data_IF_050171396539
#
_entry.id   IF_050171396539
#
_cell.length_a   1.000
_cell.length_b   1.000
_cell.length_c   1.000
_cell.angle_alpha   90.00
_cell.angle_beta   90.00
_cell.angle_gamma   90.00
#
_symmetry.space_group_name_H-M   'P 1'
#
loop_
_entity.id
_entity.type
_entity.pdbx_description
1 polymer ?
#
# COMPACT_ATOMS: atom_id res chain seq x y z
N UNK A 1 16.28 46.71 4.93
CA UNK A 1 16.85 48.69 5.21
C UNK A 1 17.42 48.05 7.26
N UNK A 2 18.24 47.83 7.26
CA UNK A 2 19.08 47.32 7.98
C UNK A 2 18.72 47.45 9.60
N UNK A 3 19.13 47.03 10.53
CA UNK A 3 20.34 47.32 11.61
C UNK A 3 20.46 45.50 12.45
N UNK A 4 21.77 45.39 12.84
CA UNK A 4 22.25 44.36 13.24
C UNK A 4 22.64 44.94 14.81
N UNK A 5 23.04 43.87 15.62
CA UNK A 5 23.96 43.43 16.48
C UNK A 5 23.91 42.46 17.47
N UNK A 6 24.99 41.83 16.84
CA UNK A 6 26.08 41.11 18.28
C UNK A 6 25.88 41.25 19.47
N UNK A 7 26.43 40.66 20.81
CA UNK A 7 27.22 39.29 20.44
C UNK A 7 27.54 38.66 21.32
N UNK A 8 28.02 37.85 22.00
CA UNK A 8 29.19 37.27 23.06
C UNK A 8 29.64 35.82 23.29
N UNK A 9 30.70 36.01 23.18
CA UNK A 9 31.30 34.63 23.24
C UNK A 9 32.55 34.43 24.13
N UNK A 10 32.53 33.50 25.49
CA UNK A 10 33.56 32.69 25.47
C UNK A 10 33.23 31.37 26.36
N UNK A 11 33.91 29.93 25.96
CA UNK A 11 35.36 29.46 25.77
C UNK A 11 35.83 29.15 27.25
N UNK A 12 36.07 27.77 27.57
CA UNK A 12 36.86 27.39 28.00
C UNK A 12 37.26 26.22 28.64
N UNK A 13 37.58 24.85 29.15
CA UNK A 13 38.79 24.33 28.65
C UNK A 13 39.02 23.26 29.72
N UNK A 14 39.62 21.97 28.62
CA UNK A 14 40.57 20.90 29.15
C UNK A 14 40.20 19.83 30.63
N UNK A 15 40.16 18.85 30.61
CA UNK A 15 40.63 17.98 31.34
C UNK A 15 41.06 16.47 30.16
N UNK A 16 42.50 16.00 30.57
CA UNK A 16 43.22 15.02 29.72
C UNK A 16 42.93 13.79 30.84
N UNK A 17 43.60 12.38 29.96
CA UNK A 17 44.15 11.80 30.51
C UNK A 17 43.38 10.50 31.01
N UNK A 18 43.69 9.24 31.31
CA UNK A 18 45.00 8.24 30.62
C UNK A 18 43.92 7.08 30.24
N UNK A 19 44.77 6.30 29.00
CA UNK A 19 45.12 4.80 29.25
C UNK A 19 46.17 4.26 30.29
N UNK A 20 46.06 2.69 30.53
CA UNK A 20 47.10 2.07 30.14
C UNK A 20 46.29 0.58 29.53
N UNK A 21 47.40 0.05 28.87
CA UNK A 21 47.06 -1.54 27.82
C UNK A 21 47.30 -2.32 28.67
N UNK A 22 46.70 -3.66 27.62
CA UNK A 22 46.90 -4.89 27.94
C UNK A 22 47.52 -6.40 26.66
N UNK A 23 49.07 -6.23 26.83
CA UNK A 23 49.17 -7.30 25.35
C UNK A 23 48.93 -8.66 26.14
N UNK A 24 49.00 -9.42 24.75
CA UNK A 24 49.59 -11.10 25.07
C UNK A 24 48.87 -11.76 23.87
N UNK A 25 48.84 -12.38 23.01
CA UNK A 25 50.48 -13.06 22.96
C UNK A 25 50.07 -14.43 22.03
N UNK A 26 50.45 -14.68 20.62
CA UNK A 26 51.26 -15.87 19.85
C UNK A 26 50.54 -17.17 20.01
N UNK A 27 49.72 -18.35 19.04
CA UNK A 27 50.72 -18.63 17.91
C UNK A 27 51.39 -19.66 18.61
N UNK A 28 50.69 -21.16 18.00
CA UNK A 28 51.65 -22.57 17.42
C UNK A 28 50.91 -22.90 16.39
N UNK A 29 52.00 -23.36 15.34
CA UNK A 29 51.97 -24.29 14.20
C UNK A 29 51.95 -25.62 14.15
N UNK A 30 51.43 -26.07 13.47
CA UNK A 30 51.71 -27.54 12.38
C UNK A 30 52.77 -28.88 13.56
N UNK A 31 52.11 -29.99 13.13
CA UNK A 31 52.45 -31.39 12.69
C UNK A 31 51.07 -32.18 12.05
N UNK A 32 50.69 -32.82 10.99
CA UNK A 32 51.02 -33.83 9.77
C UNK A 32 50.87 -35.06 10.62
N UNK A 33 50.10 -35.83 9.34
CA UNK A 33 49.99 -37.01 9.62
C UNK A 33 48.67 -37.38 8.85
N UNK A 34 49.16 -38.40 7.52
CA UNK A 34 48.75 -38.88 6.63
C UNK A 34 47.61 -39.86 6.50
N UNK A 35 46.09 -40.24 6.25
CA UNK A 35 45.38 -41.54 5.96
C UNK A 35 44.36 -41.02 4.80
N UNK A 36 44.99 -41.07 3.40
CA UNK A 36 44.02 -41.20 1.95
C UNK A 36 43.09 -42.82 2.61
N UNK A 37 41.67 -42.75 2.49
CA UNK A 37 40.92 -43.76 2.30
C UNK A 37 39.89 -43.09 1.47
N UNK A 38 39.88 -43.24 0.64
CA UNK A 38 38.81 -43.27 -0.44
C UNK A 38 37.51 -44.17 -0.30
N UNK A 39 36.75 -43.72 0.15
CA UNK A 39 35.18 -44.36 0.24
C UNK A 39 34.38 -43.22 -0.38
N UNK A 40 34.00 -43.63 -1.74
CA UNK A 40 33.16 -42.93 -2.72
C UNK A 40 32.02 -43.72 -2.22
N UNK A 41 31.39 -42.51 -0.75
CA UNK A 41 29.85 -42.76 -0.45
C UNK A 41 29.24 -41.60 -1.40
N UNK A 42 28.76 -41.95 -2.60
CA UNK A 42 27.79 -41.66 -3.90
C UNK A 42 26.29 -41.72 -2.69
N UNK A 43 25.83 -41.03 -1.71
CA UNK A 43 24.65 -40.92 -1.58
C UNK A 43 24.19 -39.11 -1.09
N UNK A 44 23.97 -38.66 -2.64
CA UNK A 44 22.96 -37.46 -2.65
C UNK A 44 21.45 -38.86 -2.46
N UNK A 45 20.78 -38.33 -1.24
CA UNK A 45 19.85 -39.26 -1.18
C UNK A 45 18.85 -37.93 -1.70
N UNK A 46 18.51 -38.11 -3.12
CA UNK A 46 17.23 -37.23 -3.04
C UNK A 46 15.88 -37.77 -2.13
N UNK A 47 15.98 -37.05 -1.12
CA UNK A 47 14.62 -37.12 -0.31
C UNK A 47 13.79 -36.21 -1.47
N UNK A 48 13.24 -36.87 -2.07
CA UNK A 48 11.40 -36.33 -2.86
C UNK A 48 10.63 -35.99 -1.57
N UNK A 49 10.94 -34.72 -0.83
CA UNK A 49 10.19 -34.10 -0.03
C UNK A 49 9.54 -33.33 -1.20
N UNK A 50 7.89 -33.73 -1.49
CA UNK A 50 7.28 -32.45 -2.55
C UNK A 50 7.69 -31.56 -1.52
N UNK A 51 8.09 -30.06 -2.36
CA UNK A 51 8.28 -28.94 -1.98
C UNK A 51 6.28 -28.41 -1.20
N UNK A 52 6.51 -27.69 -0.23
CA UNK A 52 5.05 -26.99 -0.18
C UNK A 52 4.30 -26.70 -1.15
N UNK A 53 3.25 -26.65 -1.22
CA UNK A 53 2.35 -26.00 -2.66
C UNK A 53 2.78 -24.88 -2.03
N UNK A 54 3.06 -23.48 -3.48
CA UNK A 54 3.23 -22.32 -3.10
C UNK A 54 1.66 -21.74 -2.51
N UNK A 55 1.83 -20.81 -1.79
CA UNK A 55 1.12 -19.94 -1.53
C UNK A 55 0.66 -19.12 -2.67
N UNK A 56 -1.03 -18.93 -2.65
CA UNK A 56 -1.19 -17.89 -4.30
C UNK A 56 -0.54 -16.82 -4.43
N UNK A 57 0.51 -16.58 -4.93
CA UNK A 57 1.16 -14.80 -4.67
C UNK A 57 0.44 -13.98 -5.01
N UNK A 58 -1.05 -13.86 -5.36
CA UNK A 58 -2.36 -13.08 -5.47
C UNK A 58 -1.75 -12.02 -7.00
N UNK A 59 -0.64 -12.73 -7.56
CA UNK A 59 -0.41 -12.37 -8.75
C UNK A 59 -0.58 -13.23 -10.23
N UNK A 60 0.40 -12.22 -10.85
CA UNK A 60 -0.02 -13.12 -12.12
C UNK A 60 1.55 -13.43 -12.71
N UNK A 61 1.72 -14.33 -13.54
CA UNK A 61 2.98 -14.26 -13.97
C UNK A 61 3.23 -14.64 -15.26
N UNK A 62 3.98 -13.51 -15.66
CA UNK A 62 4.42 -13.27 -17.16
C UNK A 62 4.49 -14.63 -18.54
N UNK A 63 4.65 -15.69 -17.97
CA UNK A 63 5.13 -17.05 -18.62
C UNK A 63 5.91 -18.26 -17.03
N UNK A 64 6.01 -18.80 -17.68
CA UNK A 64 6.17 -20.47 -16.61
C UNK A 64 7.82 -19.90 -16.05
N UNK A 65 8.56 -19.46 -17.46
CA UNK A 65 9.75 -19.41 -16.33
C UNK A 65 10.23 -18.42 -15.10
N UNK A 66 9.15 -17.39 -15.09
CA UNK A 66 9.02 -16.33 -13.90
C UNK A 66 8.30 -17.21 -12.48
N UNK A 67 7.50 -17.77 -13.61
CA UNK A 67 6.16 -18.51 -12.23
C UNK A 67 7.45 -19.82 -11.47
N UNK A 68 8.05 -20.34 -12.64
CA UNK A 68 9.20 -21.35 -11.34
C UNK A 68 10.43 -20.61 -10.66
N UNK A 69 11.11 -19.45 -11.42
CA UNK A 69 12.21 -18.84 -10.31
C UNK A 69 11.60 -18.10 -8.85
N UNK A 70 9.64 -17.96 -8.94
CA UNK A 70 9.43 -17.20 -8.10
C UNK A 70 9.31 -18.34 -6.78
N UNK A 71 8.71 -19.45 -7.28
CA UNK A 71 8.44 -20.94 -6.71
C UNK A 71 10.20 -21.20 -6.02
N UNK A 72 10.86 -21.27 -7.02
CA UNK A 72 12.38 -21.34 -6.73
C UNK A 72 12.75 -21.07 -5.24
N UNK A 73 12.57 -19.23 -5.31
CA UNK A 73 12.95 -18.43 -4.12
C UNK A 73 12.09 -18.34 -3.07
N UNK A 74 11.18 -19.05 -3.09
CA UNK A 74 10.18 -19.16 -2.17
C UNK A 74 9.90 -20.42 -1.27
N UNK A 75 10.95 -21.59 -1.95
CA UNK A 75 11.37 -22.77 -1.53
C UNK A 75 10.01 -24.08 -1.88
N UNK A 76 8.82 -23.45 -2.80
CA UNK A 76 7.87 -24.03 -3.31
C UNK A 76 7.67 -24.34 -4.30
N UNK A 77 6.37 -25.27 -4.78
CA UNK A 77 5.96 -25.77 -6.21
C UNK A 77 4.91 -25.40 -6.12
N UNK A 78 3.98 -24.92 -7.57
CA UNK A 78 2.86 -25.11 -7.77
C UNK A 78 2.73 -26.66 -8.26
N UNK A 79 1.32 -26.50 -8.15
CA UNK A 79 0.82 -27.99 -8.34
C UNK A 79 0.31 -27.99 -9.61
N UNK A 80 0.40 -29.16 -10.57
CA UNK A 80 0.25 -29.42 -11.92
C UNK A 80 -1.27 -28.67 -12.18
N UNK A 81 -1.63 -28.38 -11.77
CA UNK A 81 -3.03 -27.42 -12.23
C UNK A 81 -2.60 -26.06 -12.77
N UNK A 82 -2.60 -26.40 -13.94
CA UNK A 82 -1.41 -25.15 -14.05
C UNK A 82 -1.65 -23.51 -14.25
N UNK A 83 -0.98 -22.99 -14.13
CA UNK A 83 -1.21 -21.44 -13.91
C UNK A 83 -2.64 -20.86 -13.55
N UNK A 84 -3.01 -20.64 -12.12
CA UNK A 84 -3.85 -20.02 -11.80
C UNK A 84 -4.10 -18.55 -13.13
N UNK A 85 -4.41 -18.62 -14.06
CA UNK A 85 -4.01 -17.40 -15.01
C UNK A 85 -5.21 -15.99 -14.60
N UNK A 86 -4.20 -15.28 -14.53
CA UNK A 86 -5.16 -13.81 -14.33
C UNK A 86 -7.07 -13.79 -13.80
N UNK A 87 -7.24 -14.95 -13.02
CA UNK A 87 -8.65 -14.47 -12.31
C UNK A 87 -9.09 -13.82 -11.97
N UNK A 88 -10.11 -13.16 -12.23
CA UNK A 88 -10.73 -11.73 -11.49
C UNK A 88 -10.95 -12.30 -10.13
N UNK A 89 -10.05 -11.09 -9.30
CA UNK A 89 -9.86 -10.83 -7.69
C UNK A 89 -9.62 -10.10 -7.37
N UNK A 90 -9.88 -9.51 -6.24
CA UNK A 90 -8.91 -8.07 -5.55
C UNK A 90 -7.91 -8.56 -4.91
N UNK A 91 -7.02 -7.80 -5.14
CA UNK A 91 -5.55 -8.12 -4.78
C UNK A 91 -4.67 -6.83 -4.64
N UNK A 92 -4.61 -6.57 -3.25
CA UNK A 92 -4.46 -5.27 -2.76
C UNK A 92 -3.20 -5.48 -1.76
N UNK A 93 -1.86 -4.76 -1.87
CA UNK A 93 -1.20 -4.93 -0.67
C UNK A 93 -1.69 -4.35 0.26
N UNK A 94 -1.94 -4.37 1.27
CA UNK A 94 -2.32 -3.59 2.26
C UNK A 94 -1.50 -2.78 3.30
N UNK A 95 -0.46 -3.53 3.48
CA UNK A 95 0.70 -3.07 4.33
C UNK A 95 1.44 -1.33 3.35
N UNK A 96 1.30 -1.57 2.08
CA UNK A 96 1.24 -0.66 1.30
C UNK A 96 0.56 0.52 1.44
N UNK A 97 -0.84 0.05 1.52
CA UNK A 97 -1.82 0.62 1.63
C UNK A 97 -2.50 2.02 2.49
N UNK A 98 -1.50 1.23 3.83
CA UNK A 98 -1.84 1.54 5.59
C UNK A 98 -0.84 2.65 5.46
N UNK A 99 0.58 2.65 4.80
CA UNK A 99 1.35 3.41 4.74
C UNK A 99 0.91 4.67 4.11
N UNK A 100 -0.07 4.75 3.61
CA UNK A 100 -0.93 6.27 2.68
C UNK A 100 -2.12 6.62 3.84
N UNK A 101 -2.59 5.60 4.51
CA UNK A 101 -4.41 6.08 4.41
C UNK A 101 -4.61 6.32 6.13
N UNK A 102 -3.63 5.87 7.11
CA UNK A 102 -3.49 6.77 7.85
C UNK A 102 -4.29 5.40 9.26
N UNK A 103 -3.98 5.47 10.46
CA UNK A 103 -4.52 4.57 11.43
C UNK A 103 -6.36 4.80 11.62
N UNK A 104 -6.72 3.59 12.05
CA UNK A 104 -8.01 3.44 12.07
C UNK A 104 -8.47 4.62 13.55
N UNK A 105 -8.94 5.35 13.08
CA UNK A 105 -9.49 6.29 14.52
C UNK A 105 -10.89 6.18 15.20
N UNK A 106 -10.68 6.30 16.32
CA UNK A 106 -12.10 5.70 16.66
C UNK A 106 -13.16 7.18 17.38
N UNK A 107 -12.37 8.15 17.59
CA UNK A 107 -12.60 9.50 17.55
C UNK A 107 -12.69 10.72 16.36
N UNK A 108 -13.76 11.09 16.13
CA UNK A 108 -14.32 12.25 15.57
C UNK A 108 -12.86 13.55 15.45
N UNK A 109 -12.34 13.63 14.21
CA UNK A 109 -11.23 14.77 14.04
C UNK A 109 -11.51 15.59 13.39
N UNK A 110 -11.02 16.77 13.25
CA UNK A 110 -10.90 17.71 12.02
C UNK A 110 -8.86 17.81 12.00
N UNK A 111 -9.07 17.54 10.38
CA UNK A 111 -7.61 17.67 10.02
C UNK A 111 -7.14 19.31 9.62
N UNK A 112 -6.11 19.37 10.78
CA UNK A 112 -5.37 20.58 10.96
C UNK A 112 -3.96 20.74 10.12
N UNK A 113 -3.55 21.44 9.70
CA UNK A 113 -1.80 21.73 9.63
C UNK A 113 -1.75 23.30 10.26
N UNK A 114 -0.81 23.48 11.02
CA UNK A 114 -0.19 24.79 11.54
C UNK A 114 -1.62 25.13 12.13
N UNK A 115 -2.24 24.18 12.86
CA UNK A 115 -3.23 25.18 14.09
C UNK A 115 -4.73 25.17 13.16
N UNK A 116 -4.52 25.63 11.65
CA UNK A 116 -5.64 25.60 10.38
C UNK A 116 -6.17 24.23 9.93
N UNK A 117 -8.05 24.42 9.88
CA UNK A 117 -8.67 23.63 9.37
C UNK A 117 -7.41 23.15 7.63
N UNK A 118 -7.74 21.79 7.82
CA UNK A 118 -7.26 21.75 6.00
C UNK A 118 -8.62 21.80 5.30
N UNK A 119 -8.35 23.01 4.10
CA UNK A 119 -8.65 23.14 3.02
C UNK A 119 -10.73 23.28 3.36
N UNK A 120 -11.60 22.26 3.06
CA UNK A 120 -12.93 22.63 3.20
C UNK A 120 -13.13 20.64 4.10
N UNK A 121 -12.57 20.39 4.99
CA UNK A 121 -12.57 19.40 5.33
C UNK A 121 -13.75 19.67 6.83
N UNK A 122 -14.12 18.59 7.25
CA UNK A 122 -15.53 18.70 8.03
C UNK A 122 -14.64 17.41 9.11
N UNK A 123 -15.39 16.91 9.83
CA UNK A 123 -15.43 15.72 10.87
C UNK A 123 -15.03 14.39 9.80
N UNK A 124 -13.79 13.89 10.63
CA UNK A 124 -12.99 12.82 9.62
C UNK A 124 -13.16 11.52 11.10
N UNK A 125 -13.57 10.75 10.82
CA UNK A 125 -13.18 9.26 11.38
C UNK A 125 -12.12 7.97 10.64
N UNK A 126 -12.79 7.20 11.22
CA UNK A 126 -12.05 5.70 10.83
C UNK A 126 -10.45 5.87 10.36
N UNK A 127 -10.22 5.29 8.68
CA UNK A 127 -9.52 5.38 8.07
C UNK A 127 -9.38 6.92 6.96
N UNK A 128 -10.31 7.91 7.60
CA UNK A 128 -9.97 8.88 7.08
C UNK A 128 -10.93 9.84 6.19
N UNK A 129 -12.37 9.21 6.67
CA UNK A 129 -13.50 9.52 6.12
C UNK A 129 -14.48 10.77 6.69
N UNK A 130 -14.15 11.73 5.62
CA UNK A 130 -14.75 13.25 5.97
C UNK A 130 -16.16 13.08 5.27
N UNK A 131 -16.89 13.21 6.59
CA UNK A 131 -18.37 13.30 6.65
C UNK A 131 -18.26 14.79 6.02
N UNK A 132 -17.96 15.70 6.57
CA UNK A 132 -18.25 16.90 5.44
C UNK A 132 -18.44 16.93 3.88
N UNK A 133 -17.94 15.55 3.57
CA UNK A 133 -17.91 15.34 2.08
C UNK A 133 -19.16 14.35 1.89
N UNK A 134 -19.57 13.42 3.07
CA UNK A 134 -20.46 12.56 2.72
C UNK A 134 -21.96 12.82 2.73
N UNK A 135 -22.91 12.53 2.59
CA UNK A 135 -24.15 12.21 2.98
C UNK A 135 -24.66 10.87 3.63
N UNK A 136 -26.03 11.53 4.39
CA UNK A 136 -26.63 10.27 5.08
C UNK A 136 -27.10 8.85 3.96
N UNK A 137 -27.67 9.31 2.90
CA UNK A 137 -28.15 8.68 1.96
C UNK A 137 -27.08 7.75 1.02
N UNK A 138 -26.05 8.34 1.03
CA UNK A 138 -24.39 8.29 0.18
C UNK A 138 -24.15 7.20 1.49
N UNK A 139 -23.77 7.57 2.30
CA UNK A 139 -22.81 6.60 3.26
C UNK A 139 -24.21 4.85 3.84
N UNK A 140 -25.26 5.03 3.32
CA UNK A 140 -25.91 4.68 4.00
C UNK A 140 -26.19 3.78 3.14
N UNK A 141 -26.16 3.67 1.55
CA UNK A 141 -26.11 2.83 0.25
C UNK A 141 -24.50 2.37 0.11
N UNK A 142 -23.51 3.06 0.53
CA UNK A 142 -22.24 2.27 0.80
C UNK A 142 -22.45 1.06 1.47
N UNK A 143 -22.54 1.27 3.13
CA UNK A 143 -22.93 0.65 3.77
C UNK A 143 -23.86 -0.50 3.43
N UNK A 144 -24.57 -0.61 2.96
CA UNK A 144 -25.57 -1.60 2.22
C UNK A 144 -25.16 -2.40 1.11
N UNK A 145 -24.53 -1.59 0.74
CA UNK A 145 -23.93 -2.39 -0.51
C UNK A 145 -23.07 -3.25 -0.48
N UNK A 146 -21.67 -3.17 0.82
CA UNK A 146 -20.94 -3.67 0.96
C UNK A 146 -21.40 -4.84 1.86
N UNK A 147 -22.36 -5.08 3.04
CA UNK A 147 -23.31 -5.93 3.95
C UNK A 147 -23.61 -6.95 2.57
N UNK A 148 -24.64 -6.58 1.67
CA UNK A 148 -25.33 -7.44 1.08
C UNK A 148 -24.14 -8.17 0.23
N UNK A 149 -23.12 -7.71 -0.23
CA UNK A 149 -21.91 -8.48 -0.66
C UNK A 149 -21.03 -9.39 -0.15
N UNK A 150 -20.61 -8.70 1.42
CA UNK A 150 -19.25 -9.17 1.94
C UNK A 150 -20.06 -9.37 3.14
N UNK A 151 -20.90 -9.23 3.96
CA UNK A 151 -21.74 -9.56 5.12
C UNK A 151 -21.27 -8.35 6.00
N UNK A 152 -22.02 -8.65 6.95
CA UNK A 152 -21.71 -7.45 8.61
C UNK A 152 -21.23 -8.39 9.88
N UNK A 153 -19.46 -9.12 9.48
CA UNK A 153 -19.00 -9.52 10.74
C UNK A 153 -19.51 -9.09 11.70
N UNK A 154 -19.28 -7.52 12.14
CA UNK A 154 -19.00 -7.25 13.38
C UNK A 154 -20.78 -7.08 14.45
N UNK A 155 -21.23 -7.69 13.13
CA UNK A 155 -22.97 -7.50 13.65
C UNK A 155 -23.13 -5.77 13.98
N UNK A 156 -22.81 -4.64 13.23
CA UNK A 156 -23.15 -3.78 13.60
C UNK A 156 -24.27 -3.44 13.10
N UNK A 157 -25.06 -2.64 14.40
CA UNK A 157 -26.03 -1.82 13.79
C UNK A 157 -26.32 -0.84 13.56
N UNK A 158 -26.44 -0.99 11.66
CA UNK A 158 -26.40 0.26 10.88
C UNK A 158 -27.20 1.14 11.27
N UNK A 159 -28.33 1.21 12.13
CA UNK A 159 -29.15 2.36 12.33
C UNK A 159 -28.30 2.69 13.29
N UNK A 160 -28.11 2.65 14.49
CA UNK A 160 -27.15 2.86 15.32
C UNK A 160 -26.32 3.68 14.64
N UNK A 161 -25.39 2.96 14.07
CA UNK A 161 -24.30 3.81 13.73
C UNK A 161 -24.53 5.01 12.74
N UNK A 162 -25.71 4.94 11.70
CA UNK A 162 -26.01 6.33 11.09
C UNK A 162 -26.54 7.35 12.11
N UNK A 163 -27.23 6.87 12.86
CA UNK A 163 -27.70 7.97 13.83
C UNK A 163 -26.41 8.81 14.47
N UNK A 164 -25.34 8.24 14.82
CA UNK A 164 -24.08 8.73 15.13
C UNK A 164 -23.43 9.49 14.61
N UNK A 165 -23.39 9.50 12.96
CA UNK A 165 -23.15 10.08 12.36
C UNK A 165 -23.54 11.33 11.29
N UNK A 166 -25.28 10.99 11.58
CA UNK A 166 -25.94 12.00 10.81
C UNK A 166 -25.75 13.59 11.09
N UNK A 167 -25.21 13.94 12.60
CA UNK A 167 -25.26 15.24 12.60
C UNK A 167 -23.81 16.09 11.95
N UNK A 168 -23.23 15.47 11.16
CA UNK A 168 -21.60 15.85 10.65
C UNK A 168 -21.83 15.86 9.44
N UNK A 169 -23.04 15.09 8.65
CA UNK A 169 -22.77 15.09 7.15
C UNK A 169 -22.85 16.66 6.96
N UNK A 170 -22.41 16.85 5.88
CA UNK A 170 -21.86 18.24 4.75
C UNK A 170 -21.77 19.33 5.53
N UNK A 171 -20.99 19.12 6.46
CA UNK A 171 -20.23 20.22 7.96
C UNK A 171 -18.93 20.01 7.23
N UNK A 172 -18.60 21.30 6.99
CA UNK A 172 -17.42 21.72 6.92
C UNK A 172 -16.62 22.91 7.58
N UNK A 173 -15.33 23.36 7.53
CA UNK A 173 -14.58 24.10 8.41
C UNK A 173 -15.29 24.14 10.04
N UNK A 174 -15.24 25.47 10.20
CA UNK A 174 -16.21 25.91 11.60
C UNK A 174 -17.48 25.80 12.00
N UNK A 175 -17.92 25.18 11.20
CA UNK A 175 -19.32 24.65 11.33
C UNK A 175 -19.30 23.44 11.49
N UNK A 176 -18.42 22.36 10.90
CA UNK A 176 -18.05 20.70 11.79
C UNK A 176 -17.35 20.83 12.87
N UNK A 177 -16.24 21.63 13.08
CA UNK A 177 -15.73 22.45 14.36
C UNK A 177 -16.37 22.34 15.50
N UNK A 178 -17.65 23.61 15.50
CA UNK A 178 -18.76 23.42 16.85
C UNK A 178 -19.25 22.78 16.83
N UNK A 179 -20.08 21.86 15.89
CA UNK A 179 -20.47 20.64 15.85
C UNK A 179 -19.77 19.37 16.90
N UNK A 180 -18.64 19.39 16.31
CA UNK A 180 -17.22 18.10 16.99
C UNK A 180 -17.55 18.88 18.62
N UNK A 181 -17.68 19.96 18.73
CA UNK A 181 -16.71 20.27 20.29
C UNK A 181 -18.56 20.54 21.26
N UNK A 182 -19.53 20.38 20.30
CA UNK A 182 -20.77 20.76 21.19
C UNK A 182 -21.02 18.96 21.87
N UNK A 183 -20.75 18.02 20.20
CA UNK A 183 -21.08 17.03 20.43
C UNK A 183 -19.90 15.67 19.89
N UNK A 184 -19.03 15.31 20.92
CA UNK A 184 -18.04 14.79 20.57
C UNK A 184 -18.59 13.01 19.80
N UNK A 185 -18.07 12.94 18.62
CA UNK A 185 -17.96 11.27 17.51
C UNK A 185 -17.37 10.67 18.45
N UNK A 186 -17.86 9.42 18.83
CA UNK A 186 -16.76 8.06 18.97
C UNK A 186 -17.57 6.85 18.20
N UNK A 187 -16.94 6.14 18.05
CA UNK A 187 -17.37 5.26 17.27
C UNK A 187 -16.64 3.85 18.02
N UNK A 188 -17.17 2.61 17.98
CA UNK A 188 -16.58 0.99 18.49
C UNK A 188 -15.78 1.02 17.20
N UNK A 189 -14.99 -0.21 17.75
CA UNK A 189 -13.83 -0.74 16.95
C UNK A 189 -14.59 -1.52 15.46
N UNK A 190 -15.49 -2.05 15.44
CA UNK A 190 -16.54 -2.84 14.82
C UNK A 190 -17.07 -2.04 13.83
N UNK A 191 -17.39 -0.82 14.30
CA UNK A 191 -18.11 0.51 13.51
C UNK A 191 -17.65 0.93 12.44
N UNK A 192 -15.82 1.48 13.24
CA UNK A 192 -15.13 1.82 12.40
C UNK A 192 -14.05 0.94 11.58
N UNK A 193 -14.17 -0.16 11.21
CA UNK A 193 -14.06 -1.47 10.32
C UNK A 193 -14.91 -1.60 10.00
N UNK A 194 -16.05 -1.42 9.93
CA UNK A 194 -17.00 -1.73 8.60
C UNK A 194 -16.88 -0.15 7.70
N UNK A 195 -16.89 0.43 8.54
CA UNK A 195 -16.80 2.10 7.44
C UNK A 195 -15.41 1.82 6.68
N UNK A 196 -14.29 1.74 6.91
CA UNK A 196 -13.24 1.42 6.28
C UNK A 196 -13.45 0.30 4.92
N UNK A 197 -14.01 -0.46 5.32
CA UNK A 197 -14.14 -1.59 4.81
C UNK A 197 -14.55 -1.87 3.62
N UNK A 198 -16.51 -0.95 4.22
CA UNK A 198 -17.36 -0.33 2.74
C UNK A 198 -16.83 0.78 2.43
N UNK A 199 -16.20 1.76 2.88
CA UNK A 199 -16.04 2.90 1.92
C UNK A 199 -14.08 2.29 1.03
N UNK A 200 -14.03 1.93 1.26
CA UNK A 200 -12.60 0.98 0.25
C UNK A 200 -13.81 0.17 -0.74
N UNK A 201 -14.21 -1.06 -0.24
CA UNK A 201 -14.79 -1.31 -1.26
C UNK A 201 -15.33 -0.53 -2.29
N UNK A 202 -16.48 0.15 -2.05
CA UNK A 202 -17.04 1.10 -2.63
C UNK A 202 -15.69 2.11 -3.79
N UNK A 203 -15.14 2.71 -3.64
CA UNK A 203 -13.94 3.35 -4.18
C UNK A 203 -13.41 2.44 -4.76
N UNK A 204 -12.87 0.95 -4.26
CA UNK A 204 -12.37 0.03 -5.71
C UNK A 204 -13.58 -0.62 -6.78
N UNK A 205 -14.42 -0.86 -6.41
CA UNK A 205 -15.61 -0.55 -7.79
C UNK A 205 -15.71 0.62 -8.33
N UNK A 206 -16.00 1.96 -7.58
CA UNK A 206 -15.11 2.55 -9.01
C UNK A 206 -14.15 2.80 -9.79
N UNK A 207 -13.32 2.63 -8.94
CA UNK A 207 -11.71 2.30 -9.47
C UNK A 207 -11.90 1.08 -10.80
N UNK A 208 -12.59 0.24 -10.79
CA UNK A 208 -12.72 -0.94 -11.60
C UNK A 208 -13.51 -0.47 -12.55
N UNK A 209 -14.62 -0.44 -12.07
CA UNK A 209 -15.61 0.49 -13.55
C UNK A 209 -15.33 1.12 -13.95
N UNK A 210 -14.24 2.09 -13.58
CA UNK A 210 -13.46 3.34 -14.36
C UNK A 210 -12.37 2.40 -15.36
N UNK A 211 -11.62 2.06 -14.74
CA UNK A 211 -10.61 1.12 -15.75
C UNK A 211 -11.17 -0.09 -17.02
N UNK A 212 -12.08 -0.62 -16.17
CA UNK A 212 -12.72 -1.51 -17.34
C UNK A 212 -13.19 -0.94 -18.42
N UNK A 213 -13.78 0.15 -18.53
CA UNK A 213 -14.53 1.25 -19.17
C UNK A 213 -13.38 1.79 -20.60
N UNK A 214 -12.34 2.16 -19.88
CA UNK A 214 -11.23 2.83 -20.77
C UNK A 214 -9.96 2.70 -21.38
N UNK A 215 -9.94 1.61 -20.47
CA UNK A 215 -8.18 0.65 -21.03
C UNK A 215 -8.83 -0.27 -22.44
N UNK A 216 -7.42 0.10 -23.05
CA UNK A 216 -7.00 -0.83 -23.97
C UNK A 216 -6.45 -2.26 -24.76
N UNK A 217 -6.34 -2.64 -22.80
CA UNK A 217 -5.72 -4.02 -22.96
C UNK A 217 -6.83 -5.00 -23.19
N UNK A 218 -7.82 -4.73 -23.12
CA UNK A 218 -9.46 -5.64 -23.38
C UNK A 218 -9.40 -6.67 -22.10
N UNK A 219 -9.31 -6.25 -20.97
CA UNK A 219 -9.12 -6.79 -19.84
C UNK A 219 -10.02 -6.15 -18.14
N UNK A 220 -10.05 -6.77 -17.56
CA UNK A 220 -10.94 -6.20 -16.21
C UNK A 220 -9.61 -5.75 -15.06
N UNK A 221 -10.48 -4.97 -13.98
CA UNK A 221 -9.63 -4.28 -12.94
C UNK A 221 -9.06 -5.45 -12.43
N UNK A 222 -9.91 -6.39 -12.17
CA UNK A 222 -9.49 -7.31 -11.20
C UNK A 222 -8.72 -8.30 -11.80
N UNK A 223 -8.12 -8.39 -12.77
CA UNK A 223 -7.46 -9.32 -13.88
C UNK A 223 -5.89 -8.76 -13.75
N UNK A 224 -5.99 -7.50 -13.15
CA UNK A 224 -4.35 -6.81 -13.07
C UNK A 224 -4.19 -7.30 -11.55
N UNK A 225 -2.42 -7.85 -11.75
CA UNK A 225 -1.98 -7.91 -10.59
C UNK A 225 -1.59 -6.91 -9.86
N UNK A 226 -1.66 -7.94 -8.29
CA UNK A 226 -1.52 -7.00 -7.26
C UNK A 226 -0.37 -5.97 -7.55
N UNK A 227 0.61 -5.73 -8.07
CA UNK A 227 1.66 -4.48 -7.96
C UNK A 227 0.53 -3.25 -8.82
N UNK A 228 -0.12 -3.59 -9.72
CA UNK A 228 -0.64 -2.69 -10.64
C UNK A 228 -1.97 -2.34 -10.16
N UNK A 229 -2.94 -3.03 -8.99
CA UNK A 229 -4.49 -2.60 -8.43
C UNK A 229 -3.85 -1.97 -7.59
N UNK A 230 -2.84 -2.16 -6.81
CA UNK A 230 -2.11 -1.46 -5.55
C UNK A 230 -1.66 0.07 -5.81
N UNK A 231 -1.30 0.25 -6.94
CA UNK A 231 -0.42 1.43 -7.33
C UNK A 231 -1.82 2.28 -7.94
N UNK A 232 -2.41 1.72 -8.73
CA UNK A 232 -4.11 2.41 -9.29
C UNK A 232 -4.93 2.93 -7.82
N UNK A 233 -5.20 2.11 -6.69
CA UNK A 233 -5.79 2.62 -5.61
C UNK A 233 -4.91 3.40 -4.52
N UNK A 234 -3.95 3.38 -4.73
CA UNK A 234 -2.79 4.32 -4.08
C UNK A 234 -3.04 5.59 -4.35
N UNK A 235 -2.87 6.26 -5.74
CA UNK A 235 -2.82 7.05 -6.32
C UNK A 235 -4.28 7.76 -7.16
N UNK A 236 -5.24 6.75 -6.82
CA UNK A 236 -7.08 7.20 -6.59
C UNK A 236 -7.06 7.37 -5.49
N UNK A 237 -6.95 7.24 -4.31
CA UNK A 237 -7.10 7.73 -3.23
C UNK A 237 -6.48 8.74 -2.92
N UNK A 238 -5.51 9.68 -3.04
CA UNK A 238 -5.14 10.90 -2.87
C UNK A 238 -5.44 11.76 -3.93
N UNK A 239 -5.70 11.23 -5.71
CA UNK A 239 -5.88 12.17 -6.37
C UNK A 239 -7.57 12.52 -6.49
N UNK A 240 -8.51 11.16 -6.06
CA UNK A 240 -10.10 11.26 -7.07
C UNK A 240 -9.41 10.18 -8.16
N UNK A 241 -10.87 10.05 -8.40
CA UNK A 241 -11.41 8.91 -9.64
C UNK A 241 -10.97 9.92 -11.09
N UNK A 242 -11.13 11.34 -11.22
CA UNK A 242 -11.20 11.83 -12.40
C UNK A 242 -9.41 11.68 -13.13
N UNK A 243 -9.74 10.73 -14.52
CA UNK A 243 -9.12 11.13 -15.61
C UNK A 243 -8.67 12.40 -16.19
N UNK A 244 -9.08 13.34 -16.58
CA UNK A 244 -9.11 14.26 -16.81
C UNK A 244 -8.87 15.69 -16.33
N UNK A 245 -8.63 15.48 -15.19
CA UNK A 245 -8.53 16.67 -14.03
C UNK A 245 -6.64 17.04 -13.79
N UNK A 246 -6.55 17.69 -14.50
CA UNK A 246 -4.98 18.69 -14.51
C UNK A 246 -4.05 17.45 -15.01
N UNK A 247 -2.52 18.02 -15.49
CA UNK A 247 -1.49 17.09 -16.14
C UNK A 247 -1.26 15.80 -15.33
N UNK A 248 -1.20 15.59 -13.87
CA UNK A 248 -0.82 14.34 -13.22
C UNK A 248 -1.70 13.72 -13.31
N UNK A 249 -3.27 13.48 -13.21
CA UNK A 249 -3.95 12.48 -13.45
C UNK A 249 -4.12 12.09 -14.60
N UNK A 250 -4.38 13.22 -15.94
CA UNK A 250 -4.17 12.40 -17.35
C UNK A 250 -2.79 11.55 -17.56
N UNK A 251 -1.79 12.26 -17.05
CA UNK A 251 -0.70 11.69 -17.19
C UNK A 251 -0.94 9.99 -16.90
N UNK A 252 -1.08 9.69 -15.54
CA UNK A 252 -0.89 8.36 -14.67
C UNK A 252 -2.33 7.76 -15.37
N UNK A 253 -3.70 8.25 -15.46
CA UNK A 253 -4.10 7.08 -16.07
C UNK A 253 -4.39 7.05 -17.45
N UNK A 254 -3.36 7.87 -18.40
CA UNK A 254 -2.81 7.48 -20.11
C UNK A 254 -1.92 6.13 -19.81
N UNK A 255 -1.40 6.22 -18.87
CA UNK A 255 -0.04 5.06 -18.71
C UNK A 255 -0.93 3.83 -18.30
N UNK A 256 -1.74 4.35 -17.88
CA UNK A 256 -2.38 2.52 -17.13
C UNK A 256 -3.47 2.43 -18.27
N UNK A 257 -4.19 2.68 -18.72
CA UNK A 257 -5.26 2.37 -19.63
C UNK A 257 -4.61 1.83 -20.99
N UNK A 258 -3.14 2.32 -21.46
CA UNK A 258 -2.58 1.74 -22.54
C UNK A 258 -1.46 0.84 -21.76
N UNK A 259 -1.72 0.18 -20.72
CA UNK A 259 -0.49 -0.48 -19.74
C UNK A 259 0.79 -0.27 -20.53
N UNK A 260 0.88 0.92 -20.48
CA UNK A 260 2.60 1.32 -20.27
C UNK A 260 3.46 1.10 -19.14
N UNK A 261 3.40 -0.20 -18.63
CA UNK A 261 3.77 -0.34 -17.30
C UNK A 261 4.95 -0.09 -16.51
N UNK A 262 6.40 -0.08 -17.50
CA UNK A 262 7.50 0.77 -17.23
C UNK A 262 7.30 1.91 -17.62
N UNK A 263 6.74 2.86 -18.38
CA UNK A 263 7.28 4.60 -18.34
C UNK A 263 5.95 4.77 -17.10
N UNK A 264 4.93 4.13 -16.66
CA UNK A 264 4.15 4.91 -15.29
C UNK A 264 5.48 5.07 -14.56
N UNK A 265 5.98 3.94 -14.03
CA UNK A 265 7.11 3.36 -13.21
C UNK A 265 7.96 4.46 -12.78
N UNK A 266 8.23 4.61 -14.02
CA UNK A 266 10.04 5.56 -14.59
C UNK A 266 9.10 7.18 -14.22
N UNK A 267 7.93 7.10 -14.22
CA UNK A 267 7.11 8.60 -14.27
C UNK A 267 7.15 8.63 -13.31
N UNK A 268 6.28 8.31 -12.25
CA UNK A 268 6.54 8.03 -10.77
C UNK A 268 7.57 8.65 -10.42
N UNK A 269 8.44 7.45 -10.31
CA UNK A 269 10.12 7.63 -9.81
C UNK A 269 10.93 8.94 -9.89
N UNK A 270 10.44 9.73 -10.72
CA UNK A 270 10.71 11.00 -11.28
C UNK A 270 10.22 11.92 -10.36
N UNK A 271 9.32 11.56 -9.27
CA UNK A 271 9.04 12.64 -8.44
C UNK A 271 7.58 13.60 -9.15
N UNK A 272 6.65 13.36 -10.10
CA UNK A 272 6.00 14.42 -10.46
C UNK A 272 5.17 15.07 -10.19
N UNK A 273 4.96 14.83 -8.90
CA UNK A 273 4.28 15.85 -8.17
C UNK A 273 4.86 16.66 -7.14
N UNK A 274 4.42 17.19 -5.85
CA UNK A 274 5.11 17.19 -4.31
C UNK A 274 4.90 16.30 -3.60
N UNK A 275 4.13 15.47 -3.93
CA UNK A 275 4.29 13.95 -2.78
C UNK A 275 5.43 13.05 -3.32
N UNK A 276 6.47 13.89 -3.86
CA UNK A 276 7.12 12.29 -4.63
C UNK A 276 7.89 11.43 -3.54
N UNK A 277 7.85 11.73 -2.24
CA UNK A 277 8.42 10.29 -1.95
C UNK A 277 6.93 8.72 -2.20
N UNK A 278 5.66 10.02 -2.13
CA UNK A 278 4.36 8.35 -2.29
C UNK A 278 4.55 8.56 -3.45
N UNK A 279 4.86 9.03 -4.52
CA UNK A 279 4.88 8.42 -5.97
C UNK A 279 5.98 7.62 -6.27
N UNK A 280 7.43 7.93 -5.72
CA UNK A 280 8.45 6.97 -5.70
C UNK A 280 7.95 5.80 -5.15
N UNK A 281 7.26 5.26 -3.81
CA UNK A 281 6.97 4.28 -3.06
C UNK A 281 5.81 3.14 -4.32
N UNK A 282 5.28 4.12 -4.89
CA UNK A 282 4.17 3.17 -5.71
C UNK A 282 4.91 3.00 -7.39
N UNK A 283 5.67 3.73 -8.12
CA UNK A 283 6.86 3.49 -8.92
C UNK A 283 7.49 2.27 -8.55
N UNK A 284 8.18 2.65 -7.28
CA UNK A 284 9.24 1.60 -7.36
C UNK A 284 8.35 -0.08 -6.92
N UNK A 285 7.06 -0.41 -6.44
CA UNK A 285 6.52 -1.15 -6.66
C UNK A 285 6.07 -2.19 -8.02
N UNK A 286 6.00 -0.90 -9.11
CA UNK A 286 6.20 -1.61 -10.59
C UNK A 286 6.90 -1.60 -10.64
N UNK A 287 8.08 -1.46 -10.50
CA UNK A 287 9.21 -1.41 -11.51
C UNK A 287 9.95 -2.90 -10.50
N UNK A 288 9.80 -2.95 -9.35
CA UNK A 288 9.89 -4.28 -8.90
C UNK A 288 8.81 -5.77 -9.39
N UNK A 289 7.93 -5.29 -9.72
CA UNK A 289 7.30 -6.16 -10.29
C UNK A 289 7.43 -6.75 -11.70
N UNK A 290 7.99 -5.45 -11.94
CA UNK A 290 8.80 -5.85 -13.68
C UNK A 290 10.06 -6.24 -13.71
N UNK A 291 11.15 -6.38 -12.46
CA UNK A 291 12.46 -6.74 -12.62
C UNK A 291 11.74 -7.98 -12.30
N UNK A 292 10.99 -8.43 -11.85
CA UNK A 292 10.86 -9.87 -11.15
C UNK A 292 9.85 -10.59 -12.23
N UNK A 293 9.76 -9.98 -13.73
CA UNK A 293 8.75 -10.46 -14.59
C UNK A 293 7.46 -11.08 -14.48
N UNK A 294 6.44 -10.07 -13.04
CA UNK A 294 5.28 -10.25 -12.45
C UNK A 294 4.17 -9.52 -13.40
N UNK A 295 4.74 -8.27 -14.31
CA UNK A 295 4.43 -7.61 -15.07
C UNK A 295 5.02 -6.92 -16.02
N UNK A 296 4.52 -6.90 -17.83
CA UNK A 296 5.21 -6.73 -18.50
C UNK A 296 5.63 -5.24 -18.42
N UNK A 297 6.69 -4.51 -19.30
CA UNK A 297 6.96 -3.35 -19.62
C UNK A 297 5.89 -2.44 -20.13
N UNK A 298 5.43 -3.44 -21.04
CA UNK A 298 4.58 -2.80 -22.00
C UNK A 298 2.84 -3.54 -22.41
N UNK A 299 1.69 -3.49 -22.23
CA UNK A 299 0.78 -4.13 -22.41
C UNK A 299 -0.20 -5.12 -21.52
N UNK A 300 -0.72 -6.31 -21.95
CA UNK A 300 -1.86 -7.00 -21.24
C UNK A 300 -0.64 -7.50 -20.11
N UNK A 301 -0.52 -7.40 -18.79
CA UNK A 301 -0.41 -8.20 -18.05
C UNK A 301 -0.51 -9.53 -17.85
N UNK A 302 -1.18 -9.77 -18.65
CA UNK A 302 -2.82 -11.28 -18.53
C UNK A 302 -2.71 -11.92 -20.20
N UNK A 303 -1.21 -11.94 -21.26
CA UNK A 303 -2.23 -12.37 -22.29
C UNK A 303 -2.15 -14.15 -22.16
N UNK A 304 -3.87 -14.23 -22.24
CA UNK A 304 -4.58 -15.55 -22.64
C UNK A 304 -3.44 -16.59 -23.47
#
# INVERSE_FOLDING_TARGET
MARESEGFAARGRHGRSQQPAGRGGASWAKVAGMLLVLFAASLAQAQSGLLPPCPDPGMCFLNQDAKDAWAESQGCTFEDAGPQACTEAWRLDEEFLEASEGALVLNGYIPRRNGEILGVSGVTISTGIDLGQQSASGTRNILNNYIADEGNAGNVDVDALMSKLDPYFGLQKEAAATELANNPLTVTQAEAELLAEAFKYHFLNQIANKFDANNKLGMTFRQLPSAAQTVIMDFAYQYGLSDSKGNIRRTFWNHVYNGEWLQLAEWLNSGPDPYKSRRRREGNLLMDAINNYRIPGTGDPCPG
#
